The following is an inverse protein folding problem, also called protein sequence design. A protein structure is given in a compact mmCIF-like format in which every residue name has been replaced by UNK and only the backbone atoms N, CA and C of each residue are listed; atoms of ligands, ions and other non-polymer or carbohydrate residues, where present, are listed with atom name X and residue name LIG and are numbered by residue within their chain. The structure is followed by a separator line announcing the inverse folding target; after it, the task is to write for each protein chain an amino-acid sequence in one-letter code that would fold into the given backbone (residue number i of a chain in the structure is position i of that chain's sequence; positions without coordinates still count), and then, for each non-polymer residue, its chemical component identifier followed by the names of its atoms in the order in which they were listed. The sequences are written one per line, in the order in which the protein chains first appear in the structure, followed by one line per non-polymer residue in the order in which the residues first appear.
data_IF_292102816229
#
_entry.id   IF_292102816229
#
_cell.length_a   1.000
_cell.length_b   1.000
_cell.length_c   1.000
_cell.angle_alpha   90.00
_cell.angle_beta   90.00
_cell.angle_gamma   90.00
#
_symmetry.space_group_name_H-M   'P 1'
#
loop_
_entity.id
_entity.type
_entity.pdbx_description
1 polymer ?
#
# COMPACT_ATOMS: atom_id res chain seq x y z
N UNK A 1 -5.85 14.81 10.32
CA UNK A 1 -4.91 15.35 9.24
C UNK A 1 -5.96 16.85 7.99
N UNK A 2 -5.24 17.52 8.08
CA UNK A 2 -5.60 18.23 7.14
C UNK A 2 -6.23 17.94 5.36
N UNK A 3 -7.42 18.63 5.21
CA UNK A 3 -7.91 17.87 3.88
C UNK A 3 -7.09 19.20 2.70
N UNK A 4 -7.55 18.05 1.35
CA UNK A 4 -6.58 18.78 0.44
C UNK A 4 -7.64 19.42 -0.12
N UNK A 5 -7.80 21.08 -0.17
CA UNK A 5 -8.75 22.08 0.03
C UNK A 5 -7.80 23.16 -0.83
N UNK A 6 -8.69 24.00 -2.02
CA UNK A 6 -8.99 25.50 -1.96
C UNK A 6 -8.89 26.55 -1.21
N UNK A 7 -8.29 27.22 -0.51
CA UNK A 7 -8.06 28.09 0.27
C UNK A 7 -8.32 29.60 -0.25
N UNK A 8 -9.53 30.83 0.37
CA UNK A 8 -9.94 31.66 -0.18
C UNK A 8 -8.51 32.69 -1.23
N UNK A 9 -7.61 32.65 -0.38
CA UNK A 9 -6.28 33.08 -1.04
C UNK A 9 -5.54 32.54 -2.62
N UNK A 10 -6.78 31.35 -2.63
CA UNK A 10 -6.36 30.56 -4.33
C UNK A 10 -4.60 29.45 -3.72
N UNK A 11 -4.79 29.62 -2.56
CA UNK A 11 -3.49 28.15 -2.18
C UNK A 11 -4.10 26.85 -1.84
N UNK A 12 -3.66 25.71 -2.41
CA UNK A 12 -4.11 24.78 -2.03
C UNK A 12 -3.26 24.09 -0.89
N UNK A 13 -4.47 23.44 -0.02
CA UNK A 13 -3.48 23.20 1.72
C UNK A 13 -4.00 21.26 1.41
N UNK A 14 -3.22 20.65 2.80
CA UNK A 14 -3.24 19.63 2.65
C UNK A 14 -2.87 18.73 1.61
N UNK A 15 -1.74 19.48 1.03
CA UNK A 15 -0.82 18.14 -0.44
C UNK A 15 0.29 17.27 0.41
N UNK A 16 0.42 16.56 0.21
CA UNK A 16 2.48 15.70 0.38
C UNK A 16 2.81 16.55 1.05
N UNK A 17 3.70 16.71 2.31
CA UNK A 17 3.19 15.47 3.20
C UNK A 17 2.73 15.68 3.96
N UNK A 18 1.55 16.87 4.69
CA UNK A 18 0.74 17.03 5.07
C UNK A 18 -0.29 15.71 5.81
N UNK A 19 -0.49 15.09 5.44
CA UNK A 19 -0.87 14.15 5.99
C UNK A 19 -0.24 13.06 7.62
N UNK A 20 1.16 12.95 6.77
CA UNK A 20 2.03 12.42 7.83
C UNK A 20 2.54 13.22 8.87
N UNK A 21 2.61 14.69 8.04
CA UNK A 21 3.23 15.43 9.32
C UNK A 21 2.24 15.75 10.12
N UNK A 22 0.60 15.71 10.28
CA UNK A 22 -0.06 15.86 11.05
C UNK A 22 -0.28 14.82 12.20
N UNK A 23 -0.17 13.46 11.81
CA UNK A 23 -0.24 12.07 12.45
C UNK A 23 1.05 12.03 13.09
N UNK A 24 2.35 12.39 13.25
CA UNK A 24 3.84 12.80 13.64
C UNK A 24 2.93 14.00 14.68
N UNK A 25 2.48 15.14 14.81
CA UNK A 25 2.23 16.13 15.25
C UNK A 25 0.95 15.31 16.00
N UNK A 26 0.35 14.66 15.89
CA UNK A 26 -0.48 13.74 17.12
C UNK A 26 0.25 13.27 18.24
N UNK A 27 1.19 12.53 17.29
CA UNK A 27 1.66 11.06 18.31
C UNK A 27 2.91 11.97 19.49
N UNK A 28 3.38 13.07 18.92
CA UNK A 28 4.04 14.17 19.91
C UNK A 28 3.40 14.70 20.36
N UNK A 29 1.74 15.25 20.54
CA UNK A 29 0.90 15.72 21.02
C UNK A 29 0.51 14.79 22.30
N UNK A 30 0.04 13.36 22.11
CA UNK A 30 -0.05 12.30 23.02
C UNK A 30 1.21 11.85 24.19
N UNK A 31 2.59 12.22 23.37
CA UNK A 31 3.49 12.17 24.23
C UNK A 31 3.71 12.60 24.95
N UNK A 32 3.70 14.55 24.69
CA UNK A 32 4.16 15.27 25.69
C UNK A 32 3.06 15.66 26.46
N UNK A 33 1.59 15.12 26.42
CA UNK A 33 0.33 15.20 27.58
C UNK A 33 0.22 13.82 28.05
N UNK A 34 0.84 12.96 27.64
CA UNK A 34 0.83 11.30 28.39
C UNK A 34 0.57 11.15 29.81
N UNK A 35 0.97 12.00 31.05
CA UNK A 35 0.45 12.36 32.14
C UNK A 35 -1.11 12.73 31.92
N UNK A 36 -1.24 13.51 31.71
CA UNK A 36 -2.50 14.25 31.72
C UNK A 36 -3.77 13.51 30.81
N UNK A 37 -3.79 12.28 30.42
CA UNK A 37 -4.31 11.51 29.29
C UNK A 37 -4.81 10.33 29.47
N UNK A 38 -5.61 9.40 29.40
CA UNK A 38 -5.92 8.17 29.75
C UNK A 38 -4.78 7.05 28.32
N UNK A 39 -4.18 6.24 28.89
CA UNK A 39 -3.75 4.90 27.93
C UNK A 39 -2.18 5.14 28.15
N UNK A 40 -1.13 4.67 27.27
CA UNK A 40 -0.12 4.93 27.42
C UNK A 40 0.88 5.19 26.02
N UNK A 41 1.35 6.61 25.88
CA UNK A 41 2.07 6.92 24.78
C UNK A 41 2.61 6.58 24.19
N UNK A 42 3.37 5.67 25.34
CA UNK A 42 4.70 4.69 24.54
C UNK A 42 4.28 3.78 24.01
N UNK A 43 3.13 3.02 23.66
CA UNK A 43 2.07 2.02 23.60
C UNK A 43 1.58 2.36 22.24
N UNK A 44 1.80 3.44 21.55
CA UNK A 44 1.04 3.97 20.25
C UNK A 44 1.01 2.55 19.39
N UNK A 45 -0.29 2.31 19.08
CA UNK A 45 -0.22 1.55 17.40
C UNK A 45 -1.41 2.21 16.42
N UNK A 46 -0.58 2.35 15.40
CA UNK A 46 -0.94 2.46 14.36
C UNK A 46 -2.04 1.58 13.53
N UNK A 47 -3.16 2.33 13.30
CA UNK A 47 -4.40 1.05 12.56
C UNK A 47 -4.04 1.78 11.35
N UNK A 48 -4.65 1.17 10.13
CA UNK A 48 -5.25 2.27 8.73
C UNK A 48 -5.65 1.22 8.20
N UNK A 49 -6.65 1.96 6.54
CA UNK A 49 -6.85 0.78 5.65
C UNK A 49 -6.76 1.35 4.26
N UNK A 50 -6.11 1.00 3.40
CA UNK A 50 -5.91 1.71 2.11
C UNK A 50 -5.06 2.51 1.96
N UNK A 51 -5.58 4.05 1.87
CA UNK A 51 -4.69 5.26 2.19
C UNK A 51 -3.77 5.46 3.47
N UNK A 52 -4.90 5.41 4.55
CA UNK A 52 -4.79 4.99 5.67
C UNK A 52 -3.50 3.88 6.33
N UNK A 53 -3.78 2.64 5.63
CA UNK A 53 -3.24 1.57 5.53
C UNK A 53 -1.79 1.84 5.67
N UNK A 54 -1.45 2.67 4.19
CA UNK A 54 0.26 3.74 3.82
C UNK A 54 0.26 4.42 5.08
N UNK A 55 -0.28 5.33 5.07
CA UNK A 55 0.20 6.39 6.13
C UNK A 55 0.51 5.50 7.48
N UNK A 56 -0.24 4.58 7.90
CA UNK A 56 0.08 3.96 8.83
C UNK A 56 1.15 3.25 8.93
N UNK A 57 2.04 2.34 7.72
CA UNK A 57 3.25 2.39 7.49
C UNK A 57 3.96 3.19 7.25
N UNK A 58 4.01 4.10 6.88
CA UNK A 58 4.60 5.29 6.62
C UNK A 58 5.08 5.83 8.39
N UNK A 59 4.22 5.87 9.23
CA UNK A 59 4.44 6.93 10.52
C UNK A 59 5.07 5.79 11.24
N UNK A 60 4.57 4.39 10.79
CA UNK A 60 5.72 3.37 11.80
C UNK A 60 7.19 3.29 11.21
N UNK A 61 7.57 3.56 9.80
CA UNK A 61 8.61 3.81 9.07
C UNK A 61 9.77 4.67 9.51
N UNK A 62 8.93 6.13 9.91
CA UNK A 62 9.61 7.42 10.09
C UNK A 62 9.86 7.88 11.13
N UNK A 63 9.80 7.47 12.16
CA UNK A 63 9.26 7.82 13.50
C UNK A 63 10.93 8.71 13.76
N UNK A 64 10.71 10.31 14.32
CA UNK A 64 11.62 10.69 14.63
C UNK A 64 12.84 11.05 13.20
N UNK A 65 12.39 11.38 12.31
CA UNK A 65 13.13 10.91 11.22
C UNK A 65 13.21 12.67 10.58
N UNK A 66 14.40 13.03 10.56
CA UNK A 66 14.63 14.40 10.23
C UNK A 66 14.33 15.51 9.05
N UNK A 67 14.08 14.64 8.12
CA UNK A 67 13.15 14.66 6.87
C UNK A 67 11.94 15.70 7.13
N UNK A 68 11.18 15.33 8.58
CA UNK A 68 10.10 15.65 8.65
C UNK A 68 10.02 16.79 9.97
N UNK A 69 11.31 16.93 10.24
CA UNK A 69 11.37 18.30 11.55
C UNK A 69 10.87 20.00 10.82
N UNK A 70 11.34 20.26 9.36
CA UNK A 70 10.86 21.51 9.11
C UNK A 70 9.26 21.82 8.94
N UNK A 71 9.24 20.68 8.78
CA UNK A 71 7.17 20.64 8.33
C UNK A 71 6.78 20.60 9.65
N UNK A 72 6.91 20.17 10.63
CA UNK A 72 6.45 19.46 11.95
C UNK A 72 6.76 21.07 12.37
N UNK A 73 7.55 21.88 12.56
CA UNK A 73 8.18 23.24 13.13
C UNK A 73 7.27 23.78 12.89
N UNK A 74 6.99 24.14 11.36
CA UNK A 74 6.21 25.19 10.81
C UNK A 74 4.25 24.68 10.57
N UNK A 75 4.27 23.87 11.63
CA UNK A 75 2.98 23.77 12.21
C UNK A 75 2.67 23.88 13.60
N UNK A 76 3.99 24.31 14.30
CA UNK A 76 4.10 24.20 15.62
C UNK A 76 3.91 23.23 16.51
N UNK A 77 4.41 22.04 16.00
CA UNK A 77 4.37 20.46 16.74
C UNK A 77 5.03 20.46 17.86
N UNK A 78 4.65 19.71 18.92
CA UNK A 78 5.08 20.11 20.69
C UNK A 78 6.68 19.39 20.38
N UNK A 79 7.50 19.66 20.92
CA UNK A 79 8.61 18.77 21.57
C UNK A 79 8.82 17.75 21.84
N UNK A 80 8.53 16.99 20.93
CA UNK A 80 8.47 15.17 21.82
C UNK A 80 9.04 14.32 20.89
N UNK A 81 9.53 13.01 21.00
CA UNK A 81 9.54 11.51 19.90
C UNK A 81 8.01 11.44 19.09
N UNK A 82 8.04 11.20 18.14
CA UNK A 82 6.63 10.68 17.16
C UNK A 82 7.01 9.25 16.88
N UNK A 83 7.96 8.32 17.09
CA UNK A 83 8.20 6.98 17.06
C UNK A 83 7.16 6.13 17.53
N UNK A 84 6.24 5.20 16.99
CA UNK A 84 5.10 4.44 17.56
C UNK A 84 5.47 3.02 17.76
N UNK A 85 4.76 2.47 18.87
CA UNK A 85 5.26 1.06 19.10
C UNK A 85 5.13 -0.14 17.93
N UNK A 86 3.77 -0.19 17.32
CA UNK A 86 3.81 -1.04 16.24
C UNK A 86 3.06 -0.14 15.09
N UNK A 87 2.41 -1.51 14.08
CA UNK A 87 1.86 -1.06 13.19
C UNK A 87 0.93 -1.91 12.44
N UNK A 88 -0.47 -1.55 12.11
CA UNK A 88 -1.43 -2.44 11.66
C UNK A 88 -1.69 -1.62 10.36
N UNK A 89 -1.52 -2.48 9.14
CA UNK A 89 -2.10 -1.64 7.70
C UNK A 89 -2.75 -3.15 7.05
N UNK A 90 -3.94 -2.31 6.80
CA UNK A 90 -4.86 -3.31 5.63
C UNK A 90 -4.69 -2.53 4.35
N UNK A 91 -4.65 -3.26 3.18
CA UNK A 91 -4.20 -3.58 2.60
C UNK A 91 -3.58 -1.84 1.73
N UNK A 92 -2.71 -1.56 2.24
CA UNK A 92 -1.82 -0.36 2.25
C UNK A 92 -1.25 -0.28 1.00
N UNK A 93 -1.43 1.28 0.34
CA UNK A 93 -1.34 1.64 -0.75
C UNK A 93 0.18 2.32 -0.59
N UNK A 94 0.94 2.00 -0.49
CA UNK A 94 2.91 2.14 -0.13
C UNK A 94 3.58 2.46 -1.79
N UNK A 95 4.63 3.18 -1.20
CA UNK A 95 5.49 2.80 -2.66
C UNK A 95 4.95 2.87 -4.05
N UNK A 96 4.19 3.76 -4.07
CA UNK A 96 3.46 4.50 -5.07
C UNK A 96 4.43 4.88 -6.67
N UNK A 97 5.37 5.51 -6.30
CA UNK A 97 6.73 5.69 -7.42
C UNK A 97 6.64 4.18 -8.30
N UNK A 98 6.55 3.29 -7.63
CA UNK A 98 6.45 1.80 -8.28
C UNK A 98 5.02 1.41 -7.97
N UNK A 99 4.05 1.74 -7.96
CA UNK A 99 2.65 1.06 -7.81
C UNK A 99 1.98 1.07 -9.17
N UNK A 100 2.65 2.04 -10.02
CA UNK A 100 1.52 1.27 -11.52
C UNK A 100 2.43 0.40 -11.87
N UNK A 101 3.60 0.29 -11.82
CA UNK A 101 4.28 -1.25 -12.48
C UNK A 101 3.92 -2.03 -11.97
N UNK A 102 3.93 -2.41 -10.89
CA UNK A 102 3.19 -3.50 -10.11
C UNK A 102 1.86 -3.57 -10.45
N UNK A 103 1.40 -2.71 -10.48
CA UNK A 103 -0.09 -3.07 -11.08
C UNK A 103 -0.41 -3.70 -12.17
N UNK A 104 0.76 -3.21 -13.47
CA UNK A 104 0.62 -4.03 -14.74
C UNK A 104 1.31 -5.22 -14.93
N UNK A 105 2.35 -5.34 -14.09
CA UNK A 105 2.97 -6.69 -13.95
C UNK A 105 2.22 -7.71 -13.50
N UNK A 106 1.07 -7.46 -12.50
CA UNK A 106 0.28 -8.54 -12.26
C UNK A 106 -1.13 -7.99 -13.30
N UNK A 107 -1.81 -7.34 -13.46
CA UNK A 107 -2.74 -7.39 -14.04
C UNK A 107 -3.20 -7.28 -15.43
N UNK A 108 -1.74 -7.04 -16.34
CA UNK A 108 -1.08 -6.99 -17.70
C UNK A 108 -2.00 -7.76 -18.96
N UNK A 109 -1.93 -9.08 -18.17
CA UNK A 109 -2.98 -9.96 -19.08
C UNK A 109 -4.65 -10.15 -19.48
N UNK A 110 -5.41 -9.11 -18.20
CA UNK A 110 -6.20 -8.53 -18.50
C UNK A 110 -6.58 -7.31 -18.86
N UNK A 111 -7.43 -7.77 -20.17
CA UNK A 111 -7.55 -6.72 -20.68
C UNK A 111 -9.51 -5.81 -20.55
N UNK A 112 -10.12 -6.16 -19.82
CA UNK A 112 -11.80 -5.85 -19.36
C UNK A 112 -11.14 -5.20 -18.25
N UNK A 113 -11.61 -4.49 -17.86
CA UNK A 113 -11.97 -3.63 -16.65
C UNK A 113 -13.32 -2.86 -16.04
N UNK A 114 -13.32 -3.31 -14.55
CA UNK A 114 -14.70 -2.64 -13.87
C UNK A 114 -13.94 -2.10 -13.14
N UNK A 115 -14.43 -0.27 -13.19
CA UNK A 115 -13.64 0.33 -12.40
C UNK A 115 -14.70 0.75 -10.76
N UNK A 116 -14.45 1.01 -9.86
CA UNK A 116 -15.55 1.90 -8.87
C UNK A 116 -15.31 2.79 -8.85
N UNK A 117 -16.34 3.77 -8.56
CA UNK A 117 -15.89 4.98 -8.32
C UNK A 117 -16.72 5.55 -7.20
N UNK A 118 -15.91 5.64 -6.27
CA UNK A 118 -16.89 6.34 -4.86
C UNK A 118 -17.32 7.28 -3.97
N UNK A 119 -18.60 7.96 -4.42
CA UNK A 119 -18.04 9.41 -3.73
C UNK A 119 -19.43 9.21 -2.62
N UNK A 120 -18.77 10.20 -1.82
CA UNK A 120 -19.44 10.72 -0.56
C UNK A 120 -20.30 11.76 -0.15
N UNK A 121 -21.30 11.62 -0.61
CA UNK A 121 -22.28 13.19 -0.56
C UNK A 121 -22.99 13.41 0.46
N UNK A 122 -23.11 14.13 1.70
CA UNK A 122 -23.80 13.99 2.56
C UNK A 122 -24.21 12.75 3.38
N UNK A 123 -22.35 12.42 3.93
CA UNK A 123 -22.91 11.11 4.54
C UNK A 123 -23.51 9.55 3.94
N UNK A 124 -24.09 9.90 3.17
CA UNK A 124 -24.22 8.53 1.55
C UNK A 124 -22.89 8.66 0.81
N UNK A 125 -22.60 7.35 0.75
CA UNK A 125 -21.69 6.39 0.00
C UNK A 125 -22.15 5.97 -1.35
N UNK A 126 -22.16 6.48 -1.87
CA UNK A 126 -22.36 6.40 -3.65
C UNK A 126 -21.58 5.39 -3.97
N UNK A 127 -21.68 4.51 -4.74
CA UNK A 127 -20.62 3.58 -5.79
C UNK A 127 -21.23 3.01 -7.27
N UNK A 128 -20.35 4.00 -8.29
CA UNK A 128 -20.57 3.96 -9.30
C UNK A 128 -19.77 3.27 -9.95
N UNK A 129 -20.58 2.19 -10.62
CA UNK A 129 -19.45 0.96 -11.66
C UNK A 129 -19.24 1.05 -13.10
N UNK A 130 -18.13 1.53 -13.74
CA UNK A 130 -18.15 1.13 -15.27
C UNK A 130 -17.22 0.43 -15.71
N UNK A 131 -17.92 -0.18 -16.70
CA UNK A 131 -17.12 -1.48 -17.04
C UNK A 131 -16.41 -0.74 -18.57
N UNK A 132 -15.38 -1.62 -19.03
CA UNK A 132 -14.75 -1.37 -20.10
C UNK A 132 -13.68 -2.23 -20.73
N UNK A 133 -12.88 -1.74 -21.82
CA UNK A 133 -11.73 -2.54 -22.41
C UNK A 133 -10.88 -1.98 -22.56
N UNK A 134 -9.26 -2.18 -22.65
CA UNK A 134 -8.46 -1.07 -22.81
C UNK A 134 -8.03 -0.93 -24.10
N UNK A 135 -7.90 0.55 -24.27
CA UNK A 135 -7.67 1.06 -25.78
C UNK A 135 -5.94 0.30 -26.23
N UNK A 136 -5.60 0.66 -27.04
CA UNK A 136 -4.67 0.02 -27.78
C UNK A 136 -3.54 1.19 -27.59
N UNK A 137 -3.57 2.23 -26.86
CA UNK A 137 -2.64 3.07 -26.57
C UNK A 137 -2.57 2.95 -24.65
N UNK A 138 -3.45 2.56 -24.00
CA UNK A 138 -3.33 1.51 -22.70
C UNK A 138 -3.21 0.18 -22.76
N UNK A 139 -2.89 -0.73 -23.65
CA UNK A 139 -2.39 -2.11 -23.85
C UNK A 139 -0.95 -1.39 -23.59
N UNK A 140 -0.49 -0.79 -24.48
CA UNK A 140 0.76 -0.25 -25.22
C UNK A 140 1.65 0.03 -23.63
N UNK A 141 1.24 1.10 -22.91
CA UNK A 141 1.40 1.68 -21.98
C UNK A 141 1.48 0.92 -20.17
N UNK A 142 0.25 -0.43 -20.40
CA UNK A 142 0.19 -2.04 -19.18
C UNK A 142 1.62 -2.24 -20.00
N UNK A 143 1.85 -2.59 -21.16
CA UNK A 143 2.85 -3.37 -21.68
C UNK A 143 4.69 -2.47 -21.10
N UNK A 144 4.74 -1.13 -21.11
CA UNK A 144 5.72 -0.77 -21.04
C UNK A 144 5.96 -0.89 -19.40
N UNK A 145 5.16 -0.57 -18.62
CA UNK A 145 5.08 -0.18 -17.25
C UNK A 145 5.30 -1.93 -16.54
N UNK A 146 4.88 -2.94 -17.29
CA UNK A 146 5.16 -4.35 -16.99
C UNK A 146 6.59 -4.90 -17.08
N UNK A 147 7.28 -3.91 -17.77
CA UNK A 147 8.62 -4.42 -18.14
C UNK A 147 9.31 -3.60 -17.07
N UNK A 148 9.35 -2.43 -16.72
CA UNK A 148 9.83 -2.04 -15.72
C UNK A 148 9.79 -2.58 -14.08
N UNK A 149 8.67 -3.18 -13.68
CA UNK A 149 9.12 -3.99 -12.15
C UNK A 149 9.93 -4.77 -11.66
N UNK A 150 10.38 -5.65 -12.75
CA UNK A 150 11.22 -6.78 -12.82
C UNK A 150 12.57 -5.91 -12.33
N UNK A 151 13.19 -4.67 -12.83
CA UNK A 151 13.94 -4.27 -12.45
C UNK A 151 14.10 -3.79 -10.96
N UNK A 152 13.13 -2.73 -10.87
CA UNK A 152 12.59 -2.05 -9.24
C UNK A 152 12.61 -3.95 -8.35
N UNK A 153 11.93 -4.72 -8.79
CA UNK A 153 12.20 -6.03 -7.57
C UNK A 153 13.86 -6.19 -7.59
N UNK A 154 14.23 -6.71 -8.55
CA UNK A 154 15.24 -7.11 -8.40
C UNK A 154 16.72 -5.96 -7.60
N UNK A 155 16.34 -4.88 -7.62
CA UNK A 155 17.23 -3.52 -7.41
C UNK A 155 17.22 -3.55 -5.57
N UNK A 156 15.91 -4.22 -5.12
CA UNK A 156 15.55 -4.55 -3.84
C UNK A 156 16.37 -5.54 -2.89
N UNK A 157 17.12 -6.85 -3.72
CA UNK A 157 17.20 -7.96 -3.12
C UNK A 157 17.09 -8.12 -1.74
N UNK A 158 15.55 -8.83 -2.17
CA UNK A 158 14.82 -9.23 -1.46
C UNK A 158 15.10 -10.70 -1.15
N UNK A 159 14.85 -11.53 -0.18
CA UNK A 159 15.12 -12.80 0.22
C UNK A 159 13.87 -13.31 0.85
N UNK A 160 13.87 -14.22 0.76
CA UNK A 160 12.79 -15.55 1.56
C UNK A 160 12.99 -15.92 2.77
N UNK A 161 12.51 -16.53 3.51
CA UNK A 161 12.60 -17.02 5.00
C UNK A 161 13.91 -17.95 4.76
N UNK A 162 14.24 -18.27 3.79
CA UNK A 162 15.79 -19.07 3.62
C UNK A 162 16.80 -18.42 3.45
N UNK A 163 16.94 -17.36 3.30
CA UNK A 163 17.68 -16.42 2.81
C UNK A 163 18.25 -16.42 1.48
N UNK A 164 17.49 -17.26 0.52
CA UNK A 164 17.44 -16.69 -1.08
C UNK A 164 16.70 -15.75 -1.51
N UNK A 165 17.44 -15.16 -2.19
CA UNK A 165 17.25 -14.17 -3.54
C UNK A 165 16.01 -14.44 -4.11
N UNK A 166 14.63 -13.55 -3.98
CA UNK A 166 13.59 -13.12 -4.76
C UNK A 166 13.93 -12.56 -5.59
N UNK A 167 13.84 -12.80 -7.34
CA UNK A 167 14.24 -12.39 -8.64
C UNK A 167 13.10 -12.41 -9.20
N UNK A 168 13.05 -11.76 -10.61
CA UNK A 168 12.16 -11.58 -11.23
C UNK A 168 13.41 -11.71 -12.88
N UNK A 169 12.60 -12.76 -13.98
CA UNK A 169 13.35 -11.94 -15.30
C UNK A 169 12.68 -11.18 -15.80
N UNK A 170 13.03 -10.48 -17.38
CA UNK A 170 12.64 -9.99 -17.90
C UNK A 170 11.16 -9.64 -18.44
N UNK A 171 10.86 -11.17 -18.24
CA UNK A 171 9.16 -11.16 -19.07
C UNK A 171 8.58 -11.58 -17.64
N UNK A 172 8.79 -11.24 -16.20
CA UNK A 172 8.43 -10.82 -14.88
C UNK A 172 7.82 -11.91 -14.27
N UNK A 173 8.57 -12.89 -14.92
CA UNK A 173 8.88 -14.54 -13.90
C UNK A 173 9.64 -14.34 -13.36
N UNK A 174 9.56 -15.64 -12.38
CA UNK A 174 11.00 -15.92 -10.98
C UNK A 174 10.50 -16.07 -9.70
N UNK A 175 11.74 -16.38 -8.73
CA UNK A 175 11.51 -16.84 -7.31
C UNK A 175 10.26 -16.07 -6.82
N UNK A 176 10.30 -14.54 -7.06
CA UNK A 176 9.45 -13.66 -6.54
C UNK A 176 7.67 -13.80 -6.90
N UNK A 177 7.67 -13.94 -8.25
CA UNK A 177 6.21 -14.37 -8.67
C UNK A 177 5.72 -15.84 -7.94
N UNK A 178 6.74 -16.53 -7.61
CA UNK A 178 5.96 -17.93 -6.79
C UNK A 178 6.08 -17.42 -5.11
N UNK A 179 6.84 -16.71 -4.53
CA UNK A 179 6.21 -15.90 -3.70
C UNK A 179 4.98 -14.92 -3.29
N UNK A 180 4.52 -14.62 -4.31
CA UNK A 180 3.66 -14.48 -4.67
C UNK A 180 2.50 -15.16 -5.00
N UNK A 181 2.49 -16.36 -5.50
CA UNK A 181 1.61 -17.12 -5.42
C UNK A 181 1.29 -17.98 -4.06
N UNK A 182 2.84 -17.90 -3.74
CA UNK A 182 2.37 -18.91 -2.70
C UNK A 182 1.47 -18.01 -1.46
N UNK A 183 1.44 -17.09 -1.37
CA UNK A 183 0.82 -15.98 -0.19
C UNK A 183 -0.65 -16.58 -0.71
N UNK A 184 -1.10 -16.53 -2.20
CA UNK A 184 -2.67 -17.30 -2.52
C UNK A 184 -2.73 -18.68 -1.87
N UNK A 185 -1.73 -19.39 -2.42
CA UNK A 185 -2.41 -21.06 -1.72
C UNK A 185 -1.73 -21.15 -0.37
N UNK A 186 -1.41 -20.44 0.69
CA UNK A 186 -1.72 -20.01 1.79
C UNK A 186 -3.40 -19.31 2.38
N UNK A 187 -3.70 -18.41 2.19
CA UNK A 187 -4.85 -18.02 1.38
C UNK A 187 -5.68 -19.01 1.61
N UNK A 188 -5.75 -19.69 0.39
CA UNK A 188 -6.73 -20.61 0.00
C UNK A 188 -6.60 -22.09 1.22
N UNK A 189 -5.76 -22.31 1.63
CA UNK A 189 -5.40 -23.23 2.26
C UNK A 189 -6.14 -23.14 3.75
N UNK A 190 -5.68 -21.72 4.19
CA UNK A 190 -6.11 -20.90 5.45
C UNK A 190 -7.52 -21.42 5.22
N UNK A 191 -8.35 -20.97 4.40
CA UNK A 191 -10.16 -21.72 4.01
C UNK A 191 -10.47 -22.56 4.24
N UNK A 192 -10.10 -23.68 3.34
CA UNK A 192 -10.15 -24.71 3.51
C UNK A 192 -10.04 -25.30 4.82
N UNK A 193 -9.21 -24.95 6.31
CA UNK A 193 -9.25 -25.00 7.00
C UNK A 193 -10.45 -24.76 7.74
N UNK A 194 -10.69 -23.51 7.46
CA UNK A 194 -12.09 -22.90 8.25
C UNK A 194 -13.53 -23.75 7.53
N UNK A 195 -13.24 -24.12 7.11
CA UNK A 195 -14.46 -25.50 6.10
C UNK A 195 -15.03 -24.57 4.75
N UNK A 196 -14.42 -23.56 4.37
CA UNK A 196 -14.55 -23.10 2.79
C UNK A 196 -14.42 -24.44 2.12
N UNK A 197 -15.43 -24.60 1.07
CA UNK A 197 -15.70 -25.37 0.12
C UNK A 197 -14.53 -24.64 -1.02
N UNK A 198 -13.61 -25.15 -1.68
CA UNK A 198 -12.79 -24.68 -2.95
C UNK A 198 -12.93 -25.32 -3.82
N UNK A 199 -13.95 -26.60 -4.11
CA UNK A 199 -13.67 -27.56 -4.83
C UNK A 199 -14.04 -26.94 -6.85
N UNK A 200 -15.21 -25.77 -6.45
CA UNK A 200 -15.34 -25.16 -8.04
C UNK A 200 -14.61 -23.96 -8.42
N UNK A 201 -13.35 -24.10 -7.97
CA UNK A 201 -11.85 -23.48 -8.46
C UNK A 201 -10.83 -24.00 -9.49
N UNK A 202 -11.39 -24.29 -10.79
CA UNK A 202 -10.59 -25.04 -11.99
C UNK A 202 -9.17 -25.01 -11.32
N UNK A 203 -8.70 -22.82 -11.20
CA UNK A 203 -7.08 -22.89 -11.14
C UNK A 203 -6.63 -23.13 -9.73
N UNK A 204 -7.65 -24.01 -8.40
CA UNK A 204 -6.44 -24.26 -7.83
C UNK A 204 -6.38 -26.04 -8.04
N UNK A 205 -4.82 -26.31 -7.48
CA UNK A 205 -4.83 -27.84 -7.75
C UNK A 205 -4.73 -28.30 -5.94
N UNK A 206 -6.15 -29.27 -5.72
CA UNK A 206 -6.16 -29.34 -4.36
C UNK A 206 -5.96 -31.12 -4.37
N UNK A 207 -4.90 -31.67 -3.80
CA UNK A 207 -4.53 -33.26 -3.24
C UNK A 207 -4.40 -32.86 -1.62
N UNK A 208 -4.77 -34.56 -1.53
CA UNK A 208 -5.52 -35.11 0.02
C UNK A 208 -5.69 -33.46 1.09
N UNK A 209 -7.02 -33.03 0.58
CA UNK A 209 -7.24 -31.97 1.32
C UNK A 209 -6.29 -30.73 1.21
N UNK A 210 -5.64 -30.24 0.84
CA UNK A 210 -4.84 -29.29 0.63
C UNK A 210 -4.16 -28.69 -0.87
N UNK A 211 -4.53 -27.33 -0.65
CA UNK A 211 -3.86 -26.63 -2.37
C UNK A 211 -2.60 -26.78 -2.02
N UNK A 212 -2.15 -27.32 -3.23
CA UNK A 212 -0.48 -27.53 -3.55
C UNK A 212 -0.21 -26.85 -4.51
N UNK A 213 -0.89 -26.30 -5.94
CA UNK A 213 -0.62 -25.59 -6.98
C UNK A 213 -1.87 -24.22 -6.60
N UNK A 214 -1.96 -23.12 -7.59
CA UNK A 214 -2.03 -22.17 -7.97
C UNK A 214 -2.37 -22.17 -10.02
N UNK A 215 -3.00 -21.81 -10.46
CA UNK A 215 -2.57 -21.46 -11.78
C UNK A 215 -3.03 -20.22 -12.01
N UNK A 216 -1.58 -19.34 -11.69
CA UNK A 216 -1.85 -17.64 -11.53
C UNK A 216 -2.05 -17.06 -12.54
N UNK A 217 -2.28 -17.42 -13.29
CA UNK A 217 -2.43 -16.77 -14.52
C UNK A 217 -4.36 -16.24 -15.19
N UNK A 218 -4.45 -17.79 -14.68
CA UNK A 218 -6.30 -18.02 -14.53
C UNK A 218 -6.81 -17.28 -13.13
N UNK A 219 -5.89 -17.44 -12.01
CA UNK A 219 -6.29 -16.74 -10.53
C UNK A 219 -6.47 -15.07 -10.97
N UNK A 220 -5.51 -14.49 -11.87
CA UNK A 220 -5.53 -13.43 -11.92
C UNK A 220 -7.16 -12.88 -12.94
N UNK A 221 -7.15 -13.89 -14.05
CA UNK A 221 -7.98 -13.40 -14.67
C UNK A 221 -9.66 -13.67 -14.10
N UNK A 222 -9.79 -14.55 -13.19
CA UNK A 222 -10.92 -14.40 -12.25
C UNK A 222 -10.56 -13.28 -10.89
N UNK A 223 -9.59 -13.08 -11.12
CA UNK A 223 -10.11 -11.27 -9.97
C UNK A 223 -10.56 -10.58 -10.85
N UNK A 224 -10.03 -10.17 -11.98
CA UNK A 224 -10.63 -9.32 -12.87
C UNK A 224 -9.36 -8.21 -12.65
N UNK A 225 -9.65 -6.91 -13.33
CA UNK A 225 -8.70 -5.61 -13.15
C UNK A 225 -9.94 -4.75 -13.13
N UNK A 226 -9.57 -3.72 -11.84
CA UNK A 226 -10.16 -2.35 -11.77
C UNK A 226 -9.69 -1.35 -12.18
N UNK A 227 -8.63 -0.77 -12.19
CA UNK A 227 -8.15 0.13 -12.70
C UNK A 227 -7.32 0.32 -14.50
N UNK A 228 -7.42 1.07 -15.21
CA UNK A 228 -6.30 1.52 -16.69
C UNK A 228 -5.20 1.61 -15.79
N UNK A 229 -4.33 1.29 -16.94
CA UNK A 229 -2.95 1.77 -16.84
C UNK A 229 -2.71 3.21 -16.80
N UNK A 230 -2.02 3.10 -15.62
CA UNK A 230 -2.29 4.70 -15.12
C UNK A 230 -2.87 4.59 -13.38
N UNK A 231 -2.67 3.44 -12.84
CA UNK A 231 -3.58 3.40 -11.78
C UNK A 231 -3.61 4.64 -10.46
N UNK A 232 -2.23 4.65 -10.37
CA UNK A 232 -1.79 6.17 -9.38
C UNK A 232 -1.24 6.89 -9.80
N UNK A 233 -0.51 6.62 -10.77
CA UNK A 233 -0.06 8.51 -11.84
C UNK A 233 -0.46 8.14 -13.27
N UNK A 234 -1.43 8.78 -12.72
CA UNK A 234 -2.31 8.88 -14.60
C UNK A 234 -1.58 10.00 -15.29
N UNK A 235 -1.76 9.53 -16.71
CA UNK A 235 -1.20 10.11 -17.77
C UNK A 235 -2.26 11.98 -17.93
N UNK A 236 -3.20 11.89 -17.70
CA UNK A 236 -4.23 13.38 -17.37
C UNK A 236 -4.14 14.11 -16.33
N UNK A 237 -3.52 13.24 -15.38
CA UNK A 237 -3.13 13.29 -13.87
C UNK A 237 -4.68 13.66 -12.89
N UNK A 238 -6.24 12.61 -13.36
CA UNK A 238 -6.68 12.42 -13.05
C UNK A 238 -7.26 11.70 -11.66
N UNK A 239 -6.18 10.84 -10.96
CA UNK A 239 -5.75 9.92 -9.83
C UNK A 239 -5.82 11.23 -8.83
N UNK A 240 -6.13 10.14 -7.16
CA UNK A 240 -6.32 11.07 -6.27
C UNK A 240 -4.97 11.43 -6.00
N UNK A 241 -4.35 10.17 -6.39
CA UNK A 241 -2.64 10.31 -5.87
C UNK A 241 -1.98 11.75 -6.96
N UNK A 242 -2.11 11.80 -7.70
CA UNK A 242 -1.81 12.77 -8.81
C UNK A 242 -2.00 14.24 -8.15
N UNK A 243 -3.48 14.18 -7.12
CA UNK A 243 -3.88 15.66 -6.30
C UNK A 243 -2.89 15.30 -4.82
N UNK A 244 -2.41 14.24 -4.23
CA UNK A 244 -1.90 13.97 -3.22
C UNK A 244 -0.43 14.80 -3.63
N UNK A 245 -0.07 15.07 -4.64
CA UNK A 245 1.36 15.00 -5.17
C UNK A 245 0.99 16.63 -5.67
N UNK A 246 0.30 16.76 -6.00
CA UNK A 246 0.07 18.68 -5.73
C UNK A 246 0.88 18.99 -4.73
N UNK A 247 0.95 20.36 -5.22
CA UNK A 247 1.93 21.92 -4.01
C UNK A 247 0.44 22.72 -4.03
N UNK A 248 1.45 23.40 -3.14
CA UNK A 248 0.21 25.14 -3.01
C UNK A 248 -0.25 25.76 -3.89
N UNK A 249 0.25 25.70 -5.34
CA UNK A 249 0.09 26.72 -6.60
C UNK A 249 -0.39 25.81 -7.41
N UNK A 250 -0.35 24.19 -7.33
CA UNK A 250 -0.90 23.66 -8.50
C UNK A 250 -1.52 22.22 -7.62
N UNK A 251 -2.50 21.88 -8.31
CA UNK A 251 -3.65 20.96 -8.12
C UNK A 251 -3.11 19.37 -7.84
N UNK A 252 -2.61 19.52 -8.82
CA UNK A 252 -2.53 17.42 -9.27
C UNK A 252 -0.69 17.64 -10.27
N UNK A 253 -0.08 16.61 -9.60
CA UNK A 253 1.20 16.48 -10.67
C UNK A 253 1.47 14.94 -10.67
N UNK A 254 2.29 15.09 -11.48
CA UNK A 254 2.84 13.57 -11.71
C UNK A 254 4.03 13.38 -10.93
N UNK A 255 4.09 12.22 -10.63
CA UNK A 255 5.22 11.66 -8.94
C UNK A 255 6.24 10.20 -9.90
N UNK A 256 6.18 10.05 -11.55
CA UNK A 256 6.51 9.01 -11.68
C UNK A 256 7.24 9.70 -13.27
N UNK A 257 8.49 9.27 -13.79
CA UNK A 257 8.88 10.05 -14.76
C UNK A 257 8.12 9.38 -15.85
N UNK A 258 7.83 8.71 -16.27
CA UNK A 258 6.86 7.68 -17.39
C UNK A 258 5.81 8.05 -17.33
N UNK A 259 4.88 8.42 -16.47
CA UNK A 259 4.02 9.52 -16.87
C UNK A 259 3.93 10.88 -16.72
N UNK A 260 5.34 11.28 -16.61
CA UNK A 260 5.42 12.50 -16.99
C UNK A 260 5.67 12.52 -18.51
N UNK A 261 6.51 12.10 -18.82
CA UNK A 261 7.15 12.31 -19.89
C UNK A 261 5.64 11.28 -21.28
N UNK A 262 4.95 10.82 -20.98
CA UNK A 262 3.65 10.53 -21.42
C UNK A 262 2.11 11.54 -21.20
N UNK A 263 2.11 12.15 -20.16
CA UNK A 263 1.41 13.27 -19.69
C UNK A 263 0.84 13.74 -21.11
N UNK A 264 -0.77 13.52 -21.22
CA UNK A 264 -1.61 14.24 -22.20
C UNK A 264 -2.04 15.72 -21.74
N UNK A 265 -1.56 16.09 -20.54
CA UNK A 265 -1.74 17.32 -20.04
C UNK A 265 -0.54 18.04 -19.82
N UNK A 266 -0.70 19.65 -20.05
CA UNK A 266 0.49 20.16 -19.37
C UNK A 266 0.90 20.10 -17.62
N UNK A 267 1.38 18.97 -17.57
CA UNK A 267 1.91 18.16 -15.98
C UNK A 267 3.46 18.59 -15.95
N UNK A 268 3.18 18.93 -14.49
CA UNK A 268 4.67 18.60 -13.54
C UNK A 268 4.89 17.41 -12.95
N UNK A 269 5.96 17.05 -12.24
CA UNK A 269 7.15 16.40 -11.59
C UNK A 269 6.26 16.87 -9.99
N UNK A 270 6.05 16.10 -9.07
CA UNK A 270 6.26 16.80 -7.26
C UNK A 270 7.72 16.56 -6.96
N UNK A 271 7.92 17.65 -6.07
CA UNK A 271 9.17 17.48 -5.29
C UNK A 271 9.53 16.20 -5.32
N UNK A 272 11.45 15.49 -5.65
CA UNK A 272 11.62 14.24 -5.26
C UNK A 272 11.63 14.22 -3.79
N UNK A 273 11.85 15.01 -3.10
CA UNK A 273 12.12 14.83 -1.24
C UNK A 273 10.89 14.55 -1.06
N UNK A 274 9.57 15.81 -1.96
CA UNK A 274 8.38 15.03 -1.14
C UNK A 274 7.87 13.84 -1.71
N UNK A 275 8.12 12.74 -2.76
CA UNK A 275 8.03 11.56 -3.09
C UNK A 275 8.66 10.62 -2.27
N UNK A 276 9.48 10.82 -2.02
CA UNK A 276 10.75 10.11 -1.26
C UNK A 276 10.24 10.37 0.15
N UNK A 277 9.77 11.51 0.81
CA UNK A 277 8.87 11.41 2.29
C UNK A 277 7.89 10.87 2.13
N UNK A 278 6.82 10.09 1.23
CA UNK A 278 5.61 9.43 1.07
C UNK A 278 5.96 8.11 1.10
N UNK A 279 7.17 7.33 0.49
CA UNK A 279 7.18 6.31 0.31
C UNK A 279 7.85 5.70 1.49
N UNK A 280 7.39 4.43 2.52
CA UNK A 280 7.99 3.79 3.71
C UNK A 280 8.98 3.43 3.36
N UNK A 281 9.07 2.83 2.61
CA UNK A 281 10.43 1.83 1.78
C UNK A 281 11.78 2.12 1.91
N UNK A 282 11.93 3.99 1.79
CA UNK A 282 12.92 4.85 1.67
C UNK A 282 13.54 5.02 3.55
N UNK A 283 12.43 4.54 4.07
CA UNK A 283 12.65 4.88 5.92
C UNK A 283 12.81 3.54 6.85
N UNK A 284 11.90 2.20 6.33
CA UNK A 284 12.31 1.33 7.31
C UNK A 284 13.07 0.40 7.43
N UNK A 285 14.31 1.37 7.00
CA UNK A 285 16.02 0.65 7.40
C UNK A 285 16.49 1.01 8.58
N UNK A 286 15.85 2.35 8.97
CA UNK A 286 16.22 2.42 10.33
C UNK A 286 15.06 2.86 10.85
N UNK A 287 14.02 2.37 10.71
CA UNK A 287 12.65 2.08 11.94
C UNK A 287 12.98 1.30 13.28
N UNK A 288 12.36 2.06 14.53
CA UNK A 288 12.74 1.45 15.23
C UNK A 288 11.40 0.08 15.72
N UNK A 289 10.20 0.63 14.74
CA UNK A 289 9.03 0.02 15.52
C UNK A 289 9.96 -1.81 15.17
N UNK A 290 8.99 -2.53 16.17
CA UNK A 290 9.59 -4.03 15.84
C UNK A 290 8.44 -5.19 15.26
N UNK A 291 7.20 -4.19 15.71
CA UNK A 291 5.87 -5.19 15.24
C UNK A 291 5.19 -4.67 14.15
N UNK A 292 4.86 -5.40 13.25
CA UNK A 292 3.94 -5.22 12.00
C UNK A 292 2.93 -6.12 11.60
N UNK A 293 1.72 -5.49 11.50
CA UNK A 293 0.49 -6.20 11.25
C UNK A 293 0.10 -6.06 9.87
N UNK A 294 0.67 -7.02 8.46
CA UNK A 294 -0.10 -6.39 7.49
C UNK A 294 -0.78 -7.43 6.50
N UNK A 295 -2.27 -6.61 6.43
CA UNK A 295 -2.99 -7.39 5.54
C UNK A 295 -3.30 -7.13 4.20
N UNK A 296 -3.90 -7.88 3.11
CA UNK A 296 -3.97 -7.38 1.63
C UNK A 296 -4.54 -8.87 1.15
N UNK A 297 -6.16 -8.53 1.00
CA UNK A 297 -7.23 -9.42 0.58
C UNK A 297 -6.90 -10.02 -0.64
N UNK A 298 -6.97 -11.41 -0.43
CA UNK A 298 -6.67 -12.07 -1.63
C UNK A 298 -7.55 -11.92 -3.05
N UNK A 299 -8.46 -10.89 -3.13
CA UNK A 299 -9.27 -10.65 -4.07
C UNK A 299 -9.05 -8.75 -3.95
N UNK A 300 -8.19 -8.94 -3.90
CA UNK A 300 -8.40 -7.04 -3.17
C UNK A 300 -7.51 -6.82 -4.98
N UNK A 301 -7.85 -6.56 -6.20
CA UNK A 301 -7.64 -5.15 -7.49
C UNK A 301 -7.61 -3.80 -7.13
N UNK A 302 -7.80 -3.67 -6.61
CA UNK A 302 -7.17 -1.75 -6.44
C UNK A 302 -5.94 -1.51 -6.54
N UNK A 303 -4.86 -2.80 -5.50
CA UNK A 303 -3.39 -2.57 -5.48
C UNK A 303 -3.16 -4.07 -5.79
N UNK A 304 -2.23 -4.14 -6.55
CA UNK A 304 -0.85 -5.19 -6.57
C UNK A 304 -0.60 -5.74 -5.25
N UNK A 305 -0.91 -7.09 -4.98
CA UNK A 305 -0.71 -8.26 -4.03
C UNK A 305 0.80 -7.70 -3.98
N UNK A 306 2.03 -7.65 -5.06
CA UNK A 306 3.31 -7.48 -4.63
C UNK A 306 3.55 -6.41 -4.20
N UNK A 307 2.96 -5.43 -3.57
CA UNK A 307 3.53 -3.99 -3.09
C UNK A 307 3.44 -4.14 -1.57
N UNK A 308 2.22 -4.38 -0.83
CA UNK A 308 2.32 -4.79 0.46
C UNK A 308 3.56 -6.16 0.32
N UNK A 309 3.37 -7.10 0.24
CA UNK A 309 4.25 -8.11 -0.17
C UNK A 309 5.49 -7.48 -0.42
N UNK A 310 6.31 -6.59 -1.17
CA UNK A 310 7.34 -6.33 -1.50
C UNK A 310 7.65 -5.47 0.65
N UNK A 311 7.05 -4.85 0.88
CA UNK A 311 6.82 -4.33 2.19
C UNK A 311 7.31 -5.04 3.45
N UNK A 312 6.33 -6.20 3.34
CA UNK A 312 6.40 -7.23 4.61
C UNK A 312 7.30 -7.88 4.09
N UNK A 313 8.24 -8.25 3.21
CA UNK A 313 9.44 -9.03 3.15
C UNK A 313 10.83 -8.29 3.31
N UNK A 314 10.67 -6.84 2.96
CA UNK A 314 11.55 -6.10 3.65
C UNK A 314 11.45 -6.13 5.08
N UNK A 315 10.72 -5.97 5.36
CA UNK A 315 10.52 -5.70 6.92
C UNK A 315 11.29 -7.32 7.64
N UNK A 316 10.72 -8.46 6.70
CA UNK A 316 11.08 -9.85 7.80
C UNK A 316 13.09 -9.62 7.12
N UNK A 317 12.93 -9.05 6.20
CA UNK A 317 14.65 -9.01 6.17
C UNK A 317 15.33 -8.19 7.03
N UNK A 318 14.79 -7.07 7.63
CA UNK A 318 15.14 -6.31 8.89
C UNK A 318 15.32 -6.82 9.47
N UNK A 319 15.07 -8.13 10.11
CA UNK A 319 14.61 -8.86 11.15
C UNK A 319 13.39 -8.56 12.34
N UNK A 320 12.24 -7.44 11.36
CA UNK A 320 11.26 -7.27 12.26
C UNK A 320 10.40 -8.28 12.70
N UNK A 321 9.51 -8.31 12.95
CA UNK A 321 8.14 -9.06 13.68
C UNK A 321 7.10 -8.83 12.97
N UNK A 322 6.91 -9.79 11.49
CA UNK A 322 6.02 -9.29 10.53
C UNK A 322 4.80 -10.20 10.57
N UNK A 323 3.51 -9.83 10.55
CA UNK A 323 2.11 -11.10 10.72
C UNK A 323 1.89 -10.29 9.40
N UNK A 324 1.99 -11.19 7.96
CA UNK A 324 1.49 -10.79 6.81
C UNK A 324 0.11 -11.71 6.46
N UNK A 325 -0.75 -11.47 6.11
CA UNK A 325 -1.29 -12.36 5.50
C UNK A 325 -2.30 -11.95 4.23
N UNK A 326 -3.32 -12.74 3.42
CA UNK A 326 -3.72 -12.38 2.26
C UNK A 326 -5.54 -13.57 2.19
N UNK A 327 -6.31 -12.99 3.64
CA UNK A 327 -7.64 -13.64 3.50
C UNK A 327 -8.38 -13.57 2.28
N UNK A 328 -8.70 -14.59 2.34
CA UNK A 328 -9.16 -15.35 0.97
C UNK A 328 -10.87 -14.96 0.92
N UNK A 329 -11.31 -14.76 -0.24
CA UNK A 329 -12.51 -13.99 -0.95
C UNK A 329 -12.13 -12.57 -0.93
N UNK A 330 -11.13 -12.16 0.23
CA UNK A 330 -11.45 -10.72 0.66
C UNK A 330 -11.07 -9.81 0.04
N UNK A 331 -11.59 -8.69 -0.29
CA UNK A 331 -11.50 -7.67 -1.66
C UNK A 331 -10.93 -6.64 -0.30
N UNK A 332 -10.62 -5.27 -1.65
CA UNK A 332 -10.19 -4.01 -1.16
C UNK A 332 -10.78 -3.89 0.26
N UNK A 333 -10.94 -3.93 1.96
CA UNK A 333 -11.51 -3.48 2.67
C UNK A 333 -10.53 -3.40 4.03
N UNK A 334 -10.76 -2.68 5.49
CA UNK A 334 -9.95 -3.25 6.79
C UNK A 334 -10.87 -3.04 7.32
N UNK A 335 -10.72 -3.63 8.47
CA UNK A 335 -11.70 -3.94 10.18
C UNK A 335 -12.48 -4.88 9.98
N UNK A 336 -11.53 -6.31 9.09
CA UNK A 336 -12.80 -7.43 8.92
C UNK A 336 -12.29 -7.98 9.89
N UNK A 337 -11.52 -8.24 10.80
CA UNK A 337 -10.93 -8.99 11.40
C UNK A 337 -9.96 -8.79 12.76
N UNK A 338 -11.72 -7.73 13.45
CA UNK A 338 -10.89 -7.39 14.63
C UNK A 338 -10.64 -7.93 16.19
N UNK A 339 -11.16 -9.22 15.74
CA UNK A 339 -10.77 -10.19 17.10
C UNK A 339 -9.27 -10.54 16.69
N UNK A 340 -8.95 -10.85 15.73
CA UNK A 340 -7.63 -10.84 15.73
C UNK A 340 -6.73 -9.45 15.68
N UNK A 341 -7.01 -8.61 15.44
CA UNK A 341 -6.06 -7.62 15.42
C UNK A 341 -6.14 -6.97 16.72
N UNK A 342 -7.30 -6.77 17.76
CA UNK A 342 -6.99 -6.61 19.22
C UNK A 342 -6.07 -7.87 19.74
N UNK A 343 -6.48 -9.48 19.45
CA UNK A 343 -5.61 -10.38 20.05
C UNK A 343 -4.04 -9.99 19.73
N UNK A 344 -4.19 -9.76 18.48
CA UNK A 344 -2.47 -9.30 17.93
C UNK A 344 -2.39 -8.26 18.43
N UNK A 345 -2.63 -7.46 18.83
CA UNK A 345 -2.16 -6.05 19.58
C UNK A 345 -1.82 -6.44 21.28
N UNK A 346 -2.91 -7.20 21.86
CA UNK A 346 -2.40 -7.31 23.29
C UNK A 346 -1.05 -8.82 23.06
N UNK A 347 -0.79 -8.96 22.28
CA UNK A 347 0.46 -10.24 22.46
C UNK A 347 1.19 -9.27 21.84
N UNK A 348 1.37 -8.40 21.07
CA UNK A 348 2.46 -7.47 21.05
C UNK A 348 3.13 -6.81 22.10
N UNK A 349 1.94 -6.26 22.74
CA UNK A 349 2.30 -5.56 23.98
C UNK A 349 2.42 -5.84 25.57
N UNK A 350 2.25 -7.23 25.49
CA UNK A 350 2.63 -8.09 26.51
C UNK A 350 3.99 -8.39 26.40
N UNK A 351 4.41 -9.16 24.70
CA UNK A 351 6.09 -9.06 24.62
C UNK A 351 6.67 -7.94 25.16
N UNK A 352 6.45 -6.81 25.16
CA UNK A 352 7.18 -5.43 25.38
C UNK A 352 7.17 -5.26 26.64
N UNK A 353 6.88 -6.39 27.69
CA UNK A 353 7.16 -5.71 28.95
C UNK A 353 8.29 -6.90 29.45
#
# INVERSE_FOLDING_TARGET
ARGRTLEKDGKYTGKAPAVIVDLKAAVRYLRYNDNKMPGRADRIISNGTSAGGAVSALLGATGNHKDYEPYLKEIGALKARDDIYAVSAYCPITNLENANTAYEWMFNDVKTYKKIEISMLDYNVERKYTEGTLTDDEILRSNDLKKMFPDYVNSLKLKDKNGKLLTLDKDGNGSFKNQIKQYYIDSANAALKKGTDLSEFDFLTIKNGKVVDLDYDKYIAYMGRQKTPGAFDNVDLSTGENNEFGDETTDNKHFTEYMLEHSTVNGTMADKKIIKMMNPMNYIGNSKVKYWRIRHGAVDKDTSLAIPAILAIKLENLGKKVDFASPWATPHSGDYDLTELFSWMDKVVAEGK
#
